data_IF_184435301772
#
_entry.id   IF_184435301772
#
_cell.length_a   1.000
_cell.length_b   1.000
_cell.length_c   1.000
_cell.angle_alpha   90.00
_cell.angle_beta   90.00
_cell.angle_gamma   90.00
#
_symmetry.space_group_name_H-M   'P 1'
#
loop_
_entity.id
_entity.type
_entity.pdbx_description
1 polymer ?
#
# COMPACT_ATOMS: atom_id res chain seq x y z
N UNK A 1 -12.39 12.39 -7.00
CA UNK A 1 -12.16 11.00 -7.54
C UNK A 1 -12.16 11.47 -9.51
N UNK A 2 -13.52 11.26 -9.11
CA UNK A 2 -14.58 11.01 -10.83
C UNK A 2 -14.04 12.89 -11.44
N UNK A 3 -13.54 13.98 -10.62
CA UNK A 3 -13.52 14.93 -11.37
C UNK A 3 -11.99 14.71 -12.30
N UNK A 4 -10.96 13.95 -12.09
CA UNK A 4 -9.58 13.10 -12.39
C UNK A 4 -10.31 12.56 -14.01
N UNK A 5 -11.29 11.79 -13.81
CA UNK A 5 -11.72 11.32 -14.86
C UNK A 5 -12.29 11.96 -15.94
N UNK A 6 -12.62 13.08 -15.92
CA UNK A 6 -13.58 14.22 -16.36
C UNK A 6 -14.88 13.57 -16.28
N UNK A 7 -15.57 12.77 -14.93
CA UNK A 7 -16.66 12.30 -15.33
C UNK A 7 -17.13 13.44 -14.31
N UNK A 8 -17.21 14.65 -13.88
CA UNK A 8 -17.54 15.09 -12.68
C UNK A 8 -19.08 15.44 -12.47
N UNK A 9 -19.66 14.96 -11.26
CA UNK A 9 -20.74 14.56 -10.67
C UNK A 9 -20.82 15.03 -9.53
N UNK A 10 -22.27 15.86 -9.12
CA UNK A 10 -22.63 16.30 -7.69
C UNK A 10 -22.94 15.45 -6.78
N UNK A 11 -23.11 14.32 -7.08
CA UNK A 11 -23.96 13.24 -6.19
C UNK A 11 -23.34 11.87 -7.02
N UNK A 12 -23.38 10.89 -6.18
CA UNK A 12 -23.74 9.08 -5.70
C UNK A 12 -24.77 8.31 -6.06
N UNK A 13 -24.59 7.26 -6.13
CA UNK A 13 -25.82 6.58 -6.00
C UNK A 13 -24.97 5.22 -5.09
N UNK A 14 -25.97 4.99 -4.24
CA UNK A 14 -25.87 4.02 -3.03
C UNK A 14 -26.92 2.87 -2.94
N UNK A 15 -26.43 1.52 -4.25
CA UNK A 15 -27.15 0.44 -3.80
C UNK A 15 -26.75 -0.44 -2.67
N UNK A 16 -27.77 -0.71 -1.63
CA UNK A 16 -28.05 -2.43 -0.74
C UNK A 16 -28.66 -3.38 -1.41
N UNK A 17 -27.69 -4.04 -1.86
CA UNK A 17 -27.66 -5.32 -2.71
C UNK A 17 -28.66 -6.21 -2.17
N UNK A 18 -28.45 -5.94 -0.64
CA UNK A 18 -29.32 -7.28 0.18
C UNK A 18 -31.07 -6.61 -0.17
N UNK A 19 -31.28 -5.76 0.11
CA UNK A 19 -32.93 -4.69 0.30
C UNK A 19 -33.33 -4.89 -1.23
N UNK A 20 -32.12 -4.28 -2.12
CA UNK A 20 -32.49 -4.04 -3.44
C UNK A 20 -32.63 -2.68 -3.58
N UNK A 21 -32.63 -1.69 -2.89
CA UNK A 21 -32.81 -0.01 -2.73
C UNK A 21 -31.55 0.45 -3.12
N UNK A 22 -32.12 1.49 -3.68
CA UNK A 22 -30.85 2.26 -4.38
C UNK A 22 -31.11 3.76 -3.40
N UNK A 23 -30.44 4.79 -3.12
CA UNK A 23 -30.22 5.92 -2.64
C UNK A 23 -29.53 6.66 -3.33
N UNK A 24 -30.04 8.12 -3.67
CA UNK A 24 -29.02 9.24 -3.90
C UNK A 24 -28.12 9.55 -2.92
N UNK A 25 -26.87 9.94 -2.88
CA UNK A 25 -25.90 10.70 -1.64
C UNK A 25 -25.48 11.82 -2.61
N UNK A 26 -25.87 12.86 -2.26
CA UNK A 26 -25.34 14.07 -2.25
C UNK A 26 -24.41 14.58 -1.51
N UNK A 27 -23.28 15.20 -2.22
CA UNK A 27 -21.83 15.69 -1.73
C UNK A 27 -22.10 16.90 -1.07
N UNK A 28 -22.35 17.58 -0.30
CA UNK A 28 -22.36 18.32 0.38
C UNK A 28 -20.99 19.65 0.49
N UNK A 29 -21.13 20.95 0.81
CA UNK A 29 -19.61 21.15 0.70
C UNK A 29 -19.10 21.25 2.17
N UNK A 30 -20.10 21.00 3.00
CA UNK A 30 -19.60 20.54 4.67
C UNK A 30 -18.82 19.31 4.34
N UNK A 31 -19.50 18.33 4.28
CA UNK A 31 -18.93 17.10 4.30
C UNK A 31 -18.09 16.90 3.38
N UNK A 32 -17.60 17.49 1.98
CA UNK A 32 -16.31 17.74 1.41
C UNK A 32 -15.33 18.37 2.18
N UNK A 33 -15.62 19.31 3.08
CA UNK A 33 -14.43 19.91 3.95
C UNK A 33 -14.27 18.73 5.15
N UNK A 34 -15.08 18.42 6.01
CA UNK A 34 -14.47 17.53 6.92
C UNK A 34 -13.74 16.87 7.02
N UNK A 35 -14.77 15.26 5.13
CA UNK A 35 -13.87 14.66 4.96
C UNK A 35 -11.88 14.47 4.92
N UNK A 36 -11.87 16.04 3.78
CA UNK A 36 -10.76 16.16 3.61
C UNK A 36 -9.77 16.33 4.90
N UNK A 37 -10.16 17.27 5.84
CA UNK A 37 -9.81 17.58 7.44
C UNK A 37 -9.33 16.23 7.87
N UNK A 38 -10.44 15.07 7.97
CA UNK A 38 -9.76 13.67 8.47
C UNK A 38 -9.02 12.94 7.41
N UNK A 39 -9.03 13.32 6.24
CA UNK A 39 -7.97 12.95 5.21
C UNK A 39 -6.71 13.54 5.87
N UNK A 40 -6.16 14.55 5.82
CA UNK A 40 -5.34 15.55 6.23
C UNK A 40 -4.29 15.10 7.23
N UNK A 41 -5.87 14.97 8.86
CA UNK A 41 -4.90 14.36 9.79
C UNK A 41 -4.19 13.09 9.59
N UNK A 42 -5.21 11.76 9.21
CA UNK A 42 -4.38 10.51 8.54
C UNK A 42 -3.55 10.29 7.56
N UNK A 43 -2.97 11.37 6.50
CA UNK A 43 -2.08 11.69 6.09
C UNK A 43 -0.87 12.15 6.68
N UNK A 44 -1.32 12.63 7.76
CA UNK A 44 0.07 13.34 9.09
C UNK A 44 0.66 11.99 9.60
N UNK A 45 -0.02 11.52 9.92
CA UNK A 45 0.47 10.05 10.73
C UNK A 45 1.05 9.16 9.98
N UNK A 46 0.71 8.89 8.29
CA UNK A 46 1.16 7.89 7.41
C UNK A 46 2.78 8.86 7.33
N UNK A 47 2.83 9.81 7.14
CA UNK A 47 4.00 10.41 6.69
C UNK A 47 5.62 9.99 7.84
N UNK A 48 6.32 9.55 7.05
CA UNK A 48 7.57 9.29 7.84
C UNK A 48 7.78 10.05 8.99
N UNK A 49 8.10 10.36 10.08
CA UNK A 49 8.82 11.43 10.81
C UNK A 49 10.26 11.17 10.64
N UNK A 50 11.00 12.14 10.50
CA UNK A 50 12.41 12.13 10.70
C UNK A 50 13.09 11.55 11.84
N UNK A 51 13.46 10.28 11.96
CA UNK A 51 13.89 9.60 12.76
C UNK A 51 15.41 10.69 13.18
N UNK A 52 15.53 11.05 14.66
CA UNK A 52 16.82 11.60 14.79
C UNK A 52 18.08 10.77 15.28
N UNK A 53 18.77 10.68 14.45
CA UNK A 53 20.19 9.79 14.91
C UNK A 53 20.57 9.74 16.40
N UNK A 54 20.24 10.56 17.02
CA UNK A 54 20.56 10.12 18.52
C UNK A 54 19.82 9.33 19.44
N UNK A 55 18.52 8.76 18.55
CA UNK A 55 17.80 7.99 19.12
C UNK A 55 17.94 6.31 18.84
N UNK A 56 18.74 6.37 18.19
CA UNK A 56 19.59 5.05 17.83
C UNK A 56 20.88 4.53 18.59
N UNK A 57 20.94 5.11 19.68
CA UNK A 57 21.91 4.47 20.36
C UNK A 57 21.07 3.64 20.89
N UNK A 58 21.68 2.18 21.27
CA UNK A 58 21.61 1.08 21.97
C UNK A 58 21.86 0.71 22.98
N UNK A 59 20.21 1.15 23.33
CA UNK A 59 20.04 1.82 24.98
C UNK A 59 18.80 2.11 25.30
N UNK A 60 18.39 3.63 24.37
CA UNK A 60 16.95 3.99 24.39
C UNK A 60 16.40 3.57 24.13
N UNK A 61 14.82 3.15 24.30
CA UNK A 61 14.07 2.40 24.15
C UNK A 61 13.69 3.26 22.09
N UNK A 62 13.31 1.79 21.35
CA UNK A 62 12.99 1.92 20.21
C UNK A 62 11.75 3.14 19.56
N UNK A 63 11.86 4.03 19.03
CA UNK A 63 11.02 4.75 18.58
C UNK A 63 9.47 3.92 18.19
N UNK A 64 8.44 3.83 18.79
CA UNK A 64 7.33 3.94 18.64
C UNK A 64 6.71 4.96 17.23
N UNK A 65 5.27 4.05 16.65
CA UNK A 65 5.21 4.91 15.52
C UNK A 65 4.25 5.78 16.16
N UNK A 66 4.05 6.92 15.69
CA UNK A 66 3.23 8.21 16.27
C UNK A 66 1.87 7.84 15.49
N UNK A 67 0.85 7.26 16.37
CA UNK A 67 -0.27 6.62 16.19
C UNK A 67 -1.39 7.82 16.78
N UNK A 68 -2.34 8.27 16.30
CA UNK A 68 -3.13 9.20 16.94
C UNK A 68 -3.71 8.80 18.46
N UNK A 69 -4.38 9.55 19.24
CA UNK A 69 -4.82 8.97 20.27
C UNK A 69 -5.97 8.40 19.92
N UNK A 70 -5.97 7.15 21.66
CA UNK A 70 -7.08 6.14 21.15
C UNK A 70 -8.64 6.80 21.33
N UNK A 71 -9.31 6.34 20.30
CA UNK A 71 -10.99 6.89 21.49
C UNK A 71 -11.79 6.28 22.51
N UNK A 72 -12.11 7.04 22.91
CA UNK A 72 -12.46 6.82 24.24
C UNK A 72 -14.58 6.05 23.98
N UNK A 73 -14.87 5.20 23.24
CA UNK A 73 -16.05 4.61 22.89
C UNK A 73 -15.64 3.30 23.21
N UNK A 74 -15.69 2.31 24.39
CA UNK A 74 -15.73 1.16 24.83
C UNK A 74 -16.32 0.11 23.67
N UNK A 75 -17.71 0.45 22.96
CA UNK A 75 -18.50 -0.84 22.23
C UNK A 75 -17.26 -0.85 20.60
N UNK A 76 -17.25 0.28 20.55
CA UNK A 76 -15.79 0.43 19.11
C UNK A 76 -14.57 -0.15 19.84
N UNK A 77 -13.88 0.47 20.89
CA UNK A 77 -12.33 -0.20 21.26
C UNK A 77 -12.71 -2.14 21.20
N UNK A 78 -13.83 -2.59 21.80
CA UNK A 78 -13.69 -3.73 22.56
C UNK A 78 -13.57 -4.67 21.28
N UNK A 79 -14.52 -4.05 20.21
CA UNK A 79 -14.89 -4.91 18.51
C UNK A 79 -13.98 -4.43 17.64
N UNK A 80 -12.81 -3.58 17.74
CA UNK A 80 -11.47 -3.42 17.17
C UNK A 80 -11.17 -4.31 16.63
N UNK A 81 -11.04 -4.97 15.35
CA UNK A 81 -9.35 -5.82 14.82
C UNK A 81 -8.38 -5.54 15.05
N UNK A 82 -8.33 -4.61 15.25
CA UNK A 82 -6.56 -4.26 16.00
C UNK A 82 -6.32 -3.89 17.28
N UNK A 83 -7.21 -4.08 18.44
CA UNK A 83 -7.44 -3.90 19.83
C UNK A 83 -5.92 -4.11 20.29
N UNK A 84 -5.41 -5.37 19.99
CA UNK A 84 -4.50 -6.40 20.40
C UNK A 84 -3.29 -5.30 20.64
N UNK A 85 -2.98 -4.93 18.93
CA UNK A 85 -1.81 -4.25 18.46
C UNK A 85 -2.04 -2.57 18.94
N UNK A 86 -3.49 -2.22 19.10
CA UNK A 86 -3.47 -1.12 19.77
C UNK A 86 -3.29 -0.59 21.36
N UNK A 87 -3.47 -1.53 22.26
CA UNK A 87 -3.27 -2.27 23.37
C UNK A 87 -1.63 -1.73 23.88
N UNK A 88 -1.18 -2.97 22.74
CA UNK A 88 0.09 -2.84 22.87
C UNK A 88 1.17 -1.81 22.51
N UNK A 89 1.04 -1.28 21.47
CA UNK A 89 1.20 0.43 21.67
C UNK A 89 1.30 1.21 22.27
N UNK A 90 -0.07 1.99 23.04
CA UNK A 90 -0.24 2.38 23.95
C UNK A 90 0.47 2.02 25.48
N UNK A 91 0.48 0.71 25.49
CA UNK A 91 1.37 0.41 26.50
C UNK A 91 2.99 0.70 26.50
N UNK A 92 3.49 1.15 25.68
CA UNK A 92 4.83 1.18 24.80
C UNK A 92 4.74 2.93 24.97
N UNK A 93 3.88 3.47 24.85
CA UNK A 93 3.61 5.04 24.73
C UNK A 93 3.58 5.77 25.65
N UNK A 94 5.29 6.20 26.20
CA UNK A 94 5.04 7.11 27.98
C UNK A 94 4.44 8.49 27.23
N UNK A 95 3.91 8.88 26.06
CA UNK A 95 3.48 10.15 25.96
C UNK A 95 2.34 10.48 26.35
N UNK A 96 1.57 9.55 26.34
CA UNK A 96 -0.05 9.07 26.49
C UNK A 96 -0.15 8.99 27.64
N UNK A 97 -1.12 9.57 28.52
CA UNK A 97 -1.19 9.14 29.64
C UNK A 97 -3.12 9.47 29.68
N UNK A 98 -3.85 8.27 29.81
CA UNK A 98 -5.30 8.02 29.33
C UNK A 98 -5.39 8.07 31.13
N UNK A 99 -6.60 8.70 31.26
CA UNK A 99 -7.92 8.71 31.98
C UNK A 99 -7.73 7.07 32.65
N UNK A 100 -7.83 6.99 33.90
CA UNK A 100 -8.61 5.33 34.92
C UNK A 100 -9.93 5.26 34.63
N UNK A 101 -10.56 6.25 34.09
CA UNK A 101 -11.98 5.53 33.09
C UNK A 101 -11.95 5.34 31.61
N UNK A 102 -10.50 5.52 31.22
CA UNK A 102 -10.52 5.45 29.65
C UNK A 102 -10.62 3.38 29.05
N UNK A 103 -11.56 3.48 28.44
CA UNK A 103 -12.14 1.75 28.34
C UNK A 103 -10.54 0.92 27.91
N UNK A 104 -9.91 1.77 27.07
CA UNK A 104 -9.02 0.44 27.35
C UNK A 104 -7.81 0.50 28.40
N UNK A 105 -8.05 1.38 29.57
CA UNK A 105 -7.15 0.85 30.45
C UNK A 105 -7.74 -0.59 30.83
N UNK A 106 -8.45 -0.91 30.99
CA UNK A 106 -9.47 -1.99 31.56
C UNK A 106 -9.00 -3.39 30.60
N UNK A 107 -9.72 -3.11 29.72
CA UNK A 107 -9.35 -3.54 27.81
C UNK A 107 -8.08 -4.19 27.85
N UNK A 108 -6.91 -2.84 27.44
CA UNK A 108 -5.82 -3.39 27.50
C UNK A 108 -5.12 -4.35 28.49
N UNK A 109 -5.23 -4.24 29.53
CA UNK A 109 -4.86 -5.47 30.69
C UNK A 109 -5.37 -6.60 30.45
N UNK A 110 -6.43 -6.93 30.36
CA UNK A 110 -7.22 -8.11 29.41
C UNK A 110 -6.75 -8.51 28.43
N UNK A 111 -6.41 -8.21 27.67
CA UNK A 111 -5.74 -8.10 26.16
C UNK A 111 -4.26 -8.72 26.41
N UNK A 112 -3.65 -7.85 27.22
CA UNK A 112 -1.92 -7.94 27.21
C UNK A 112 -1.23 -8.70 27.95
N UNK A 113 -2.32 -9.08 29.43
CA UNK A 113 -2.30 -11.00 30.18
C UNK A 113 -1.83 -11.57 29.39
N UNK A 114 -2.50 -12.10 28.06
CA UNK A 114 -2.28 -12.97 27.44
C UNK A 114 -1.02 -13.39 27.11
N UNK A 115 -0.20 -12.40 26.80
CA UNK A 115 1.04 -12.37 26.24
C UNK A 115 2.03 -12.51 26.98
N UNK A 116 3.55 -12.82 26.79
CA UNK A 116 4.20 -12.38 27.64
C UNK A 116 5.32 -11.80 27.22
N UNK A 117 5.90 -10.38 28.56
CA UNK A 117 6.83 -9.35 27.81
C UNK A 117 7.58 -9.44 26.53
N UNK A 118 8.42 -10.43 26.77
CA UNK A 118 9.54 -10.84 25.67
C UNK A 118 8.39 -10.99 23.62
N UNK A 119 7.30 -11.44 23.88
CA UNK A 119 6.27 -11.49 22.73
C UNK A 119 6.04 -10.09 22.51
N UNK A 120 5.48 -8.91 23.68
CA UNK A 120 5.42 -7.77 22.91
C UNK A 120 6.87 -6.73 22.60
N UNK A 121 7.77 -7.10 23.30
CA UNK A 121 9.22 -6.66 23.06
C UNK A 121 9.37 -7.20 21.58
N UNK A 122 9.54 -8.70 21.23
CA UNK A 122 9.76 -8.90 19.62
C UNK A 122 9.08 -7.99 19.07
N UNK A 123 7.94 -7.75 19.14
CA UNK A 123 6.71 -7.73 17.89
C UNK A 123 7.44 -5.97 17.81
N UNK A 124 7.47 -5.63 19.06
CA UNK A 124 7.45 -3.77 18.57
C UNK A 124 8.85 -3.63 18.09
N UNK A 125 10.09 -4.65 18.14
CA UNK A 125 11.46 -4.48 17.95
C UNK A 125 11.51 -4.72 16.00
N UNK A 126 10.85 -5.71 15.69
CA UNK A 126 10.93 -6.00 14.30
C UNK A 126 9.21 -5.01 13.50
N UNK A 127 8.77 -4.06 14.49
CA UNK A 127 7.98 -3.60 13.55
C UNK A 127 8.51 -2.15 13.37
N UNK A 128 9.32 -1.65 14.72
CA UNK A 128 10.76 -0.73 14.25
C UNK A 128 11.88 -0.79 13.34
N UNK A 129 12.30 -2.24 12.83
CA UNK A 129 12.80 -2.05 11.85
C UNK A 129 12.08 -2.16 10.68
N UNK A 130 11.26 -3.30 10.31
CA UNK A 130 10.65 -2.72 9.04
C UNK A 130 10.26 -0.87 8.62
N UNK A 131 9.80 -0.34 10.36
CA UNK A 131 9.39 1.07 9.53
C UNK A 131 11.10 2.10 9.39
N UNK A 132 11.97 1.67 9.55
CA UNK A 132 13.38 2.16 9.23
C UNK A 132 13.75 1.69 7.93
N UNK A 133 13.57 0.58 7.68
CA UNK A 133 13.59 0.11 6.18
C UNK A 133 12.51 0.46 5.01
N UNK A 134 11.39 0.75 5.88
CA UNK A 134 10.35 1.27 4.95
C UNK A 134 10.87 3.01 4.49
N UNK A 135 11.13 3.41 5.63
CA UNK A 135 11.57 5.02 5.47
C UNK A 135 12.80 5.18 4.48
N UNK A 136 13.49 4.28 4.44
CA UNK A 136 15.07 4.39 3.74
C UNK A 136 14.90 3.99 2.57
N UNK A 137 13.73 3.01 2.10
CA UNK A 137 13.60 2.69 0.73
C UNK A 137 11.98 3.89 -0.02
N UNK A 138 11.42 4.16 0.83
CA UNK A 138 10.71 5.62 0.35
C UNK A 138 11.27 6.76 0.33
N UNK A 139 12.78 7.09 0.57
CA UNK A 139 12.78 8.56 0.04
C UNK A 139 12.97 8.65 -1.41
N UNK A 140 12.85 8.09 -2.64
CA UNK A 140 11.66 8.02 -3.64
C UNK A 140 10.81 7.92 -4.16
N UNK A 141 9.89 8.49 -3.75
CA UNK A 141 8.35 8.51 -3.81
C UNK A 141 8.44 8.69 -5.61
N UNK A 142 8.81 7.56 -6.32
CA UNK A 142 8.58 7.67 -7.84
C UNK A 142 7.18 8.19 -8.38
N UNK A 143 6.52 7.61 -7.52
CA UNK A 143 4.64 7.91 -7.70
C UNK A 143 4.22 9.51 -7.73
N UNK A 144 5.41 10.48 -7.03
CA UNK A 144 5.06 12.10 -7.40
C UNK A 144 5.56 12.45 -8.58
N UNK A 145 6.47 11.18 -9.26
CA UNK A 145 6.78 12.04 -10.62
C UNK A 145 5.75 12.03 -11.60
N UNK A 146 4.76 10.92 -11.29
CA UNK A 146 3.77 10.58 -12.67
C UNK A 146 2.78 12.33 -12.60
N UNK A 147 2.95 12.92 -11.31
CA UNK A 147 2.14 14.16 -11.13
C UNK A 147 2.70 15.65 -11.34
N UNK A 148 4.30 15.69 -11.28
CA UNK A 148 4.88 16.58 -11.25
C UNK A 148 5.98 16.73 -12.61
N UNK A 149 6.29 15.78 -13.22
CA UNK A 149 7.12 15.54 -14.00
C UNK A 149 5.98 15.07 -15.60
N UNK A 150 6.89 15.57 -16.59
CA UNK A 150 6.29 14.70 -17.99
C UNK A 150 6.70 13.70 -18.14
N UNK A 151 6.13 12.75 -19.43
CA UNK A 151 6.63 11.40 -19.76
C UNK A 151 7.73 11.32 -19.87
N UNK A 152 8.13 12.55 -20.94
CA UNK A 152 9.47 12.23 -21.04
C UNK A 152 10.86 12.50 -20.18
N UNK A 153 10.83 13.43 -19.00
CA UNK A 153 11.28 13.75 -18.19
C UNK A 153 11.65 12.06 -17.28
N UNK A 154 10.71 11.62 -17.06
CA UNK A 154 10.23 10.29 -16.44
C UNK A 154 10.99 9.57 -17.17
N UNK A 155 10.96 9.26 -18.30
CA UNK A 155 11.87 8.41 -19.22
C UNK A 155 13.26 8.82 -19.17
N UNK A 156 13.56 10.27 -19.01
CA UNK A 156 15.11 10.42 -19.07
C UNK A 156 15.89 9.64 -17.56
N UNK A 157 15.01 9.71 -16.68
CA UNK A 157 14.78 8.95 -14.96
C UNK A 157 15.13 7.32 -15.22
N UNK A 158 14.55 6.25 -16.32
CA UNK A 158 14.81 5.43 -16.41
C UNK A 158 13.31 4.64 -15.40
N UNK A 159 12.35 5.18 -15.64
CA UNK A 159 11.15 5.29 -14.62
C UNK A 159 10.17 5.12 -15.50
N UNK A 160 9.75 5.20 -16.64
CA UNK A 160 8.74 5.50 -17.70
C UNK A 160 8.89 5.11 -19.08
N UNK A 161 7.90 4.67 -20.17
CA UNK A 161 8.14 4.51 -21.47
C UNK A 161 7.29 5.50 -22.17
N UNK A 162 7.68 6.55 -22.40
CA UNK A 162 6.80 7.28 -23.33
C UNK A 162 6.19 7.56 -24.26
N UNK A 163 5.27 7.70 -25.09
CA UNK A 163 5.10 8.28 -26.08
C UNK A 163 5.00 6.98 -27.00
N UNK A 164 4.17 5.81 -26.34
CA UNK A 164 3.43 4.78 -26.89
C UNK A 164 2.39 4.76 -27.48
N UNK A 165 1.94 3.69 -28.75
CA UNK A 165 0.55 3.13 -29.69
C UNK A 165 0.13 1.91 -29.32
N UNK A 166 -0.62 1.77 -29.18
CA UNK A 166 -1.25 0.42 -29.15
C UNK A 166 -1.39 -0.04 -30.87
N UNK A 167 -1.17 -1.07 -31.07
CA UNK A 167 -1.34 -1.87 -32.20
C UNK A 167 -1.93 -3.55 -32.06
N UNK A 168 -2.71 -3.45 -33.12
CA UNK A 168 -3.36 -5.18 -33.35
C UNK A 168 -4.31 -4.81 -32.39
N UNK A 169 -5.24 -5.93 -32.59
CA UNK A 169 -6.24 -5.99 -31.99
C UNK A 169 -6.00 -6.28 -30.22
N UNK A 170 -7.20 -6.15 -29.61
CA UNK A 170 -6.70 -6.35 -28.27
C UNK A 170 -7.65 -7.46 -28.14
N UNK A 171 -6.68 -8.43 -27.08
CA UNK A 171 -7.12 -9.98 -26.76
C UNK A 171 -7.69 -10.40 -25.58
N UNK A 172 -8.65 -10.72 -25.53
CA UNK A 172 -8.77 -11.02 -24.29
C UNK A 172 -8.39 -12.61 -23.88
N UNK A 173 -7.66 -12.63 -22.62
CA UNK A 173 -7.18 -13.53 -22.05
C UNK A 173 -7.08 -13.93 -20.41
N UNK A 174 -7.76 -15.06 -20.14
CA UNK A 174 -8.06 -15.47 -18.60
C UNK A 174 -8.46 -14.23 -17.70
N UNK A 175 -9.44 -13.72 -18.35
CA UNK A 175 -10.49 -12.25 -17.94
C UNK A 175 -9.68 -10.48 -17.64
N UNK A 176 -8.41 -10.86 -18.43
CA UNK A 176 -7.79 -9.91 -18.58
C UNK A 176 -7.54 -9.41 -19.97
N UNK A 177 -7.19 -8.50 -20.23
CA UNK A 177 -6.50 -7.80 -22.01
C UNK A 177 -5.68 -7.35 -21.96
N UNK A 178 -4.82 -8.30 -23.22
CA UNK A 178 -3.55 -8.30 -23.99
C UNK A 178 -3.45 -7.32 -24.87
N UNK A 179 -2.66 -6.39 -24.92
CA UNK A 179 -2.66 -4.76 -25.30
C UNK A 179 -1.19 -5.21 -26.12
N UNK A 180 -0.34 -5.02 -27.14
CA UNK A 180 0.79 -4.47 -27.26
C UNK A 180 1.10 -3.05 -28.16
N UNK A 181 1.95 -2.83 -27.17
CA UNK A 181 2.36 -0.94 -27.93
C UNK A 181 4.13 -1.18 -28.65
N UNK A 182 3.90 -0.09 -29.26
CA UNK A 182 4.88 0.45 -29.67
C UNK A 182 5.41 1.78 -29.56
N UNK A 183 6.81 2.39 -29.55
CA UNK A 183 6.96 3.48 -29.93
C UNK A 183 6.07 4.46 -31.07
N UNK A 184 5.54 5.41 -30.99
CA UNK A 184 5.18 6.42 -31.92
C UNK A 184 6.43 6.96 -32.57
N UNK A 185 6.48 6.96 -33.82
CA UNK A 185 6.85 8.37 -34.49
C UNK A 185 6.52 9.09 -34.83
N UNK A 186 6.53 10.46 -33.71
CA UNK A 186 5.51 11.53 -33.87
C UNK A 186 5.96 12.26 -34.58
N UNK A 187 7.45 12.49 -34.25
CA UNK A 187 8.71 13.40 -35.28
C UNK A 187 10.13 12.80 -35.10
N UNK A 188 11.07 13.27 -36.26
CA UNK A 188 12.46 12.33 -36.08
C UNK A 188 12.96 13.17 -35.08
N UNK A 189 12.84 13.60 -33.41
CA UNK A 189 13.34 13.82 -32.51
C UNK A 189 13.48 12.23 -31.44
N UNK A 190 13.38 11.18 -32.31
CA UNK A 190 13.40 10.23 -31.47
C UNK A 190 14.12 9.07 -32.44
N UNK A 191 15.47 9.25 -32.74
CA UNK A 191 16.14 8.54 -33.04
C UNK A 191 15.74 6.70 -32.87
N UNK A 192 15.66 6.52 -31.68
CA UNK A 192 15.60 5.17 -31.20
C UNK A 192 14.28 4.76 -30.73
N UNK A 193 13.50 3.71 -31.99
CA UNK A 193 12.12 3.46 -31.78
C UNK A 193 12.51 2.16 -30.75
N UNK A 194 13.51 1.97 -30.20
CA UNK A 194 13.89 0.65 -29.29
C UNK A 194 13.20 1.16 -27.98
N UNK A 195 12.32 -0.02 -27.04
CA UNK A 195 11.94 -0.11 -25.56
C UNK A 195 13.69 -0.15 -24.86
N UNK A 196 13.70 0.49 -24.29
CA UNK A 196 15.17 -0.27 -23.47
C UNK A 196 15.35 -0.83 -22.63
N UNK A 197 16.01 -1.61 -22.83
CA UNK A 197 16.42 -3.55 -21.81
C UNK A 197 16.31 -3.21 -20.68
N UNK A 198 16.68 -2.26 -19.92
CA UNK A 198 17.25 -2.32 -18.67
C UNK A 198 15.52 -1.30 -17.99
N UNK A 199 15.25 -0.68 -18.34
CA UNK A 199 13.91 0.18 -17.91
C UNK A 199 12.72 -1.08 -17.10
N UNK A 200 12.20 -2.13 -18.02
CA UNK A 200 11.11 -2.78 -16.95
C UNK A 200 11.78 -4.61 -17.77
N UNK A 201 11.06 -5.23 -16.82
CA UNK A 201 11.44 -6.76 -16.36
C UNK A 201 10.00 -7.46 -16.96
N UNK A 202 10.01 -8.61 -17.41
CA UNK A 202 8.88 -9.55 -17.37
C UNK A 202 7.97 -9.87 -15.88
N UNK A 203 7.29 -9.57 -16.14
CA UNK A 203 5.84 -9.25 -14.76
C UNK A 203 6.14 -8.63 -14.05
N UNK A 204 6.94 -7.63 -14.19
CA UNK A 204 6.77 -6.26 -13.61
C UNK A 204 5.34 -5.54 -13.60
N UNK A 205 5.02 -5.23 -12.02
CA UNK A 205 3.86 -4.24 -12.03
C UNK A 205 4.17 -2.88 -12.53
N UNK A 206 3.07 -2.77 -13.48
CA UNK A 206 2.68 -1.64 -14.45
C UNK A 206 2.03 -0.44 -14.42
N UNK A 207 1.88 0.66 -14.12
CA UNK A 207 0.42 1.75 -14.53
C UNK A 207 0.46 2.25 -15.55
N UNK A 208 -0.15 1.85 -16.77
CA UNK A 208 -0.94 3.04 -17.64
C UNK A 208 -1.71 4.14 -17.63
N UNK A 209 -0.91 5.27 -18.05
CA UNK A 209 -1.53 6.17 -18.55
C UNK A 209 -1.88 6.94 -19.94
N UNK A 210 -2.22 8.45 -20.09
CA UNK A 210 -1.88 9.00 -21.23
C UNK A 210 -1.71 10.33 -21.23
N UNK A 211 -1.35 11.20 -21.91
CA UNK A 211 -0.81 12.72 -22.05
C UNK A 211 -2.35 13.66 -21.11
N UNK A 212 -3.31 13.19 -21.03
CA UNK A 212 -4.54 13.62 -20.30
C UNK A 212 -5.06 13.57 -19.30
N UNK A 213 -4.35 11.45 -19.07
CA UNK A 213 -5.20 11.23 -17.95
C UNK A 213 -3.97 10.18 -16.93
N UNK A 214 -3.77 10.18 -15.79
CA UNK A 214 -3.15 9.10 -14.91
C UNK A 214 -3.92 7.91 -14.40
N UNK A 215 -2.96 6.89 -14.32
CA UNK A 215 -3.52 5.66 -13.68
C UNK A 215 -5.00 5.14 -14.74
N UNK A 216 -5.10 5.06 -15.87
CA UNK A 216 -6.41 5.10 -16.82
C UNK A 216 -6.51 3.00 -16.41
N UNK A 217 -5.00 2.20 -16.55
CA UNK A 217 -5.52 0.71 -16.02
C UNK A 217 -3.75 0.31 -15.20
N UNK A 218 -3.94 -0.76 -15.06
CA UNK A 218 -3.08 -0.93 -14.64
C UNK A 218 -2.57 -2.91 -14.88
N UNK A 219 -1.44 -2.94 -14.95
CA UNK A 219 -1.15 -4.88 -15.12
C UNK A 219 0.36 -5.00 -14.81
N UNK A 220 0.51 -6.19 -15.63
CA UNK A 220 1.81 -7.21 -15.62
C UNK A 220 2.23 -7.30 -17.01
N UNK A 221 3.81 -6.83 -17.01
CA UNK A 221 4.49 -7.23 -18.63
C UNK A 221 4.35 -8.53 -18.58
N UNK A 222 4.08 -8.70 -20.04
CA UNK A 222 4.02 -10.51 -20.41
C UNK A 222 4.92 -10.64 -21.16
N UNK A 223 5.46 -9.78 -22.27
CA UNK A 223 6.55 -10.01 -22.86
C UNK A 223 6.93 -8.51 -23.30
N UNK A 224 8.56 -8.33 -23.46
CA UNK A 224 8.97 -7.28 -24.22
C UNK A 224 9.95 -7.80 -25.27
N UNK A 225 9.82 -7.19 -26.41
CA UNK A 225 10.72 -6.76 -27.64
C UNK A 225 11.41 -5.53 -27.54
N UNK A 226 12.56 -5.83 -28.58
CA UNK A 226 13.45 -4.36 -28.71
C UNK A 226 12.33 -3.60 -29.37
N UNK A 227 11.66 -3.41 -29.96
CA UNK A 227 10.22 -2.17 -30.57
C UNK A 227 9.04 -2.57 -29.71
N UNK A 228 8.48 -3.34 -28.82
CA UNK A 228 7.12 -3.87 -28.50
C UNK A 228 7.04 -4.20 -27.11
N UNK A 229 6.47 -3.91 -26.18
CA UNK A 229 6.14 -4.16 -25.28
C UNK A 229 4.61 -4.80 -25.27
N UNK A 230 4.08 -6.08 -24.47
CA UNK A 230 2.74 -6.44 -24.38
C UNK A 230 2.52 -6.37 -22.97
N UNK A 231 0.95 -6.07 -22.54
CA UNK A 231 1.13 -5.60 -21.23
C UNK A 231 -0.16 -6.57 -21.00
N UNK A 232 -0.95 -7.16 -19.95
CA UNK A 232 -1.77 -8.07 -19.55
C UNK A 232 -2.20 -7.09 -18.68
N UNK A 233 -3.40 -6.20 -18.94
CA UNK A 233 -3.98 -5.05 -18.13
C UNK A 233 -5.66 -5.92 -17.76
N UNK A 234 -5.91 -4.89 -17.06
CA UNK A 234 -7.78 -5.27 -16.20
C UNK A 234 -9.04 -5.07 -17.13
N UNK A 235 -8.44 -4.02 -17.64
CA UNK A 235 -9.52 -3.39 -18.98
C UNK A 235 -9.13 -3.36 -20.02
N UNK A 236 -10.09 -3.31 -21.25
CA UNK A 236 -9.40 -2.99 -22.51
C UNK A 236 -9.57 -1.37 -22.65
N UNK A 237 -8.24 -1.15 -22.37
CA UNK A 237 -8.24 0.69 -22.57
C UNK A 237 -8.23 1.21 -24.37
N UNK A 238 -8.59 0.30 -25.46
CA UNK A 238 -8.51 1.15 -26.74
C UNK A 238 -10.33 1.60 -26.89
N UNK A 239 -11.37 1.08 -25.78
CA UNK A 239 -12.51 1.45 -25.96
C UNK A 239 -12.69 3.14 -26.12
N UNK A 240 -12.56 3.61 -25.31
CA UNK A 240 -12.28 5.05 -24.69
C UNK A 240 -11.11 6.07 -25.45
N UNK A 241 -9.84 5.50 -26.23
CA UNK A 241 -8.39 6.27 -26.20
C UNK A 241 -7.83 5.62 -27.25
N UNK A 242 -8.60 5.53 -28.42
CA UNK A 242 -8.16 5.02 -29.79
C UNK A 242 -6.97 5.76 -30.64
N UNK A 243 -7.28 7.18 -30.30
CA UNK A 243 -5.65 8.13 -30.52
C UNK A 243 -5.23 8.49 -29.93
N UNK A 244 -5.22 8.11 -28.34
CA UNK A 244 -4.04 8.85 -27.06
C UNK A 244 -2.72 8.03 -27.31
N UNK A 245 -2.00 8.92 -27.07
CA UNK A 245 -0.41 8.58 -26.44
C UNK A 245 -0.51 7.79 -25.38
N UNK A 246 0.44 6.66 -25.19
CA UNK A 246 0.29 6.23 -23.87
C UNK A 246 1.48 6.08 -23.35
N UNK A 247 1.68 5.96 -21.76
CA UNK A 247 2.73 6.23 -21.07
C UNK A 247 3.05 4.73 -19.95
N UNK A 248 3.80 3.94 -19.60
CA UNK A 248 3.93 3.06 -18.82
C UNK A 248 5.05 3.79 -18.10
N UNK A 249 4.37 3.67 -16.71
CA UNK A 249 5.78 3.56 -15.83
C UNK A 249 5.36 2.58 -14.87
N UNK A 250 6.32 2.53 -14.23
CA UNK A 250 7.06 1.54 -12.61
C UNK A 250 6.16 2.22 -11.80
N UNK A 251 5.53 1.02 -11.22
CA UNK A 251 4.66 1.03 -9.65
C UNK A 251 5.53 0.11 -8.81
N UNK A 252 6.49 1.42 -8.29
CA UNK A 252 6.73 0.96 -6.40
C UNK A 252 5.95 0.24 -5.85
N UNK A 253 5.68 -0.97 -5.77
CA UNK A 253 4.80 -1.72 -5.14
C UNK A 253 5.36 -1.31 -3.20
N UNK A 254 4.62 -0.97 -2.13
CA UNK A 254 5.35 -1.26 -0.71
C UNK A 254 3.99 -2.35 -0.07
N UNK A 255 3.71 -3.05 -1.15
CA UNK A 255 3.27 -4.36 -0.66
C UNK A 255 3.92 -5.14 0.25
N UNK A 256 5.02 -5.22 -0.01
CA UNK A 256 6.22 -6.59 1.03
C UNK A 256 5.74 -5.96 2.17
N UNK A 257 6.29 -4.57 2.76
CA UNK A 257 6.23 -4.02 3.93
C UNK A 257 4.36 -4.22 4.61
N UNK A 258 3.67 -3.93 3.93
CA UNK A 258 1.89 -3.94 4.54
C UNK A 258 1.97 -5.73 5.10
N UNK A 259 2.38 -6.59 3.69
CA UNK A 259 2.93 -8.28 3.90
C UNK A 259 3.78 -8.19 5.51
N UNK A 260 4.55 -8.08 5.36
CA UNK A 260 5.37 -8.38 6.23
C UNK A 260 4.88 -7.85 7.54
N UNK A 261 4.15 -6.38 7.78
CA UNK A 261 3.68 -6.00 8.94
C UNK A 261 2.36 -6.95 9.52
N UNK A 262 1.81 -7.11 8.42
CA UNK A 262 0.36 -8.22 9.08
C UNK A 262 1.01 -9.39 9.17
N UNK A 263 1.92 -9.82 8.97
CA UNK A 263 2.58 -11.17 9.35
C UNK A 263 3.23 -10.95 11.16
N UNK A 264 3.79 -10.13 10.83
CA UNK A 264 4.13 -9.76 12.30
C UNK A 264 3.27 -9.76 13.47
N UNK A 265 2.27 -8.42 13.19
CA UNK A 265 1.06 -8.32 14.08
C UNK A 265 -0.16 -9.61 14.19
N UNK A 266 0.07 -10.21 12.82
CA UNK A 266 -0.57 -11.65 13.28
C UNK A 266 -0.30 -12.80 14.23
N UNK A 267 0.89 -12.23 14.48
CA UNK A 267 1.61 -13.46 15.51
C UNK A 267 1.50 -13.16 17.15
N UNK A 268 0.45 -11.78 16.90
CA UNK A 268 -0.46 -11.31 18.20
C UNK A 268 -1.73 -11.79 17.90
N UNK A 269 -2.42 -12.69 17.09
CA UNK A 269 -3.45 -13.16 17.43
C UNK A 269 -3.53 -14.24 18.80
N UNK A 270 -4.76 -14.06 19.19
CA UNK A 270 -5.48 -14.75 19.79
C UNK A 270 -6.13 -15.97 20.06
N UNK A 271 -5.28 -17.28 19.65
CA UNK A 271 -5.45 -18.20 19.00
C UNK A 271 -4.22 -19.03 19.06
N UNK A 272 -4.86 -20.98 19.38
CA UNK A 272 -3.60 -21.64 20.15
C UNK A 272 -2.76 -21.51 18.96
N UNK A 273 -2.97 -21.33 17.97
CA UNK A 273 -1.71 -21.47 16.20
C UNK A 273 -0.65 -20.41 16.27
N UNK A 274 -1.20 -19.10 16.80
CA UNK A 274 0.05 -18.05 17.43
C UNK A 274 0.21 -17.90 18.59
N UNK A 275 -0.18 -18.50 19.24
CA UNK A 275 0.75 -19.03 20.48
C UNK A 275 1.61 -19.83 20.64
N UNK A 276 1.43 -21.22 19.62
CA UNK A 276 2.24 -21.93 19.31
C UNK A 276 3.30 -21.61 18.46
N UNK A 277 3.14 -20.81 17.53
CA UNK A 277 4.00 -20.17 16.92
C UNK A 277 4.96 -18.73 17.45
N UNK A 278 4.13 -18.17 18.33
CA UNK A 278 5.10 -17.49 19.56
C UNK A 278 6.23 -18.06 20.59
N UNK A 279 5.63 -18.89 20.90
CA UNK A 279 6.29 -20.08 21.89
C UNK A 279 7.71 -20.82 20.89
N UNK A 280 7.43 -21.17 19.62
CA UNK A 280 8.51 -21.59 18.66
C UNK A 280 9.38 -20.28 18.54
N UNK A 281 9.34 -19.67 17.75
CA UNK A 281 9.82 -18.23 17.07
C UNK A 281 10.34 -17.54 18.09
N UNK A 282 9.62 -17.21 19.01
CA UNK A 282 10.26 -15.85 19.96
C UNK A 282 10.78 -16.31 21.62
N UNK A 283 10.24 -17.88 22.13
CA UNK A 283 10.53 -18.42 23.11
C UNK A 283 11.97 -19.35 22.42
N UNK A 284 11.71 -19.59 21.37
CA UNK A 284 12.67 -20.94 21.00
C UNK A 284 12.30 -21.93 21.94
N UNK A 285 11.08 -22.11 22.25
CA UNK A 285 10.98 -23.67 23.08
C UNK A 285 10.91 -24.84 22.30
N UNK A 286 11.01 -25.13 21.35
CA UNK A 286 11.31 -26.13 20.44
C UNK A 286 12.69 -26.89 19.81
N UNK A 287 13.38 -27.95 20.80
CA UNK A 287 14.30 -28.56 19.59
C UNK A 287 13.68 -28.74 18.23
N UNK A 288 14.46 -27.55 17.50
CA UNK A 288 14.49 -28.22 16.03
C UNK A 288 14.74 -29.58 15.70
N UNK A 289 15.39 -30.48 16.23
CA UNK A 289 15.65 -31.80 16.10
C UNK A 289 14.29 -32.74 15.99
N UNK A 290 12.88 -32.17 16.98
CA UNK A 290 11.63 -33.23 16.97
C UNK A 290 10.86 -32.83 16.23
N UNK A 291 10.75 -31.96 15.23
CA UNK A 291 10.30 -31.10 14.13
C UNK A 291 10.29 -31.49 13.08
N UNK A 292 11.90 -31.78 12.85
CA UNK A 292 12.15 -31.97 11.28
C UNK A 292 12.09 -33.56 11.20
N UNK A 293 12.19 -34.45 12.31
CA UNK A 293 11.69 -36.05 12.51
C UNK A 293 10.39 -36.44 12.13
N UNK A 294 9.43 -35.28 12.48
CA UNK A 294 8.03 -35.73 12.26
C UNK A 294 7.46 -35.13 10.63
N UNK A 295 8.44 -34.69 10.05
CA UNK A 295 8.43 -34.37 8.52
C UNK A 295 9.04 -35.18 7.40
N UNK A 296 9.35 -35.70 8.12
CA UNK A 296 9.93 -36.84 7.26
C UNK A 296 9.46 -38.55 7.45
#
# INVERSE_FOLDING_TARGET
MMTLTRQDTDTGLLLYLRENIMQEINSKHSEKRDLILLRNSLANYFTPKLIEKSSLTLGSGWQTLDLPEPINHHSACSKCMYNVLCCMYLNKDTNIQLSNSHPLIKLGKQILNKFKPSHIDYISHWVSLLQIEESAQSSENIIRYMWTLSPEKREAKKICICNLKIIGKVIEYNSKYKHTFIRANVKEQFSNTNIPYMIFSENEYVLISTNTRINISTGFIAQRKEDSITILLDRDITKYNINEFFHIDKYSSSSLFSFNFANIGGLMGDNEICEKLRNIVIDRSANLLTILINLC
#
